data_IF_322078652373
#
_entry.id   IF_322078652373
#
_cell.length_a   1.000
_cell.length_b   1.000
_cell.length_c   1.000
_cell.angle_alpha   90.00
_cell.angle_beta   90.00
_cell.angle_gamma   90.00
#
_symmetry.space_group_name_H-M   'P 1'
#
loop_
_entity.id
_entity.type
_entity.pdbx_description
1 polymer ?
#
# COMPACT_ATOMS: atom_id res chain seq x y z
N UNK A 1 -22.76 13.30 -18.62
CA UNK A 1 -21.86 12.58 -19.32
C UNK A 1 -20.83 11.62 -18.28
N UNK A 2 -20.72 10.61 -17.98
CA UNK A 2 -20.32 9.91 -16.91
C UNK A 2 -18.77 10.45 -16.88
N UNK A 3 -17.80 10.72 -15.99
CA UNK A 3 -16.81 11.21 -15.45
C UNK A 3 -15.82 10.26 -16.10
N UNK A 4 -14.78 10.62 -17.12
CA UNK A 4 -13.69 9.61 -17.71
C UNK A 4 -13.24 8.41 -16.60
N UNK A 5 -13.92 6.97 -16.53
CA UNK A 5 -12.88 6.13 -15.86
C UNK A 5 -11.64 6.61 -15.16
N UNK A 6 -11.56 6.40 -13.98
CA UNK A 6 -10.48 7.10 -13.25
C UNK A 6 -9.27 5.82 -13.92
N UNK A 7 -8.21 6.64 -14.74
CA UNK A 7 -7.14 5.25 -15.15
C UNK A 7 -6.13 5.51 -13.65
N UNK A 8 -5.91 4.18 -13.14
CA UNK A 8 -4.68 4.50 -12.10
C UNK A 8 -3.31 5.02 -12.56
N UNK A 9 -3.14 5.24 -11.57
CA UNK A 9 -1.16 5.57 -11.85
C UNK A 9 -0.57 4.89 -12.25
N UNK A 10 0.27 5.18 -13.29
CA UNK A 10 1.02 3.91 -13.70
C UNK A 10 -0.06 2.44 -14.76
N UNK A 11 -0.98 3.11 -14.41
CA UNK A 11 -2.11 1.95 -14.99
C UNK A 11 -1.65 0.94 -16.03
N UNK A 12 -1.28 1.53 -17.36
CA UNK A 12 -0.54 1.35 -18.67
C UNK A 12 0.54 0.58 -18.63
N UNK A 13 1.29 0.81 -17.76
CA UNK A 13 2.35 0.52 -16.94
C UNK A 13 2.81 -1.20 -16.23
N UNK A 14 2.04 -0.88 -15.27
CA UNK A 14 1.14 -1.80 -14.73
C UNK A 14 0.57 -3.16 -15.28
N UNK A 15 -0.32 -2.90 -16.48
CA UNK A 15 -1.23 -3.55 -16.83
C UNK A 15 0.39 -4.44 -18.07
N UNK A 16 0.99 -3.79 -18.81
CA UNK A 16 1.98 -4.26 -19.74
C UNK A 16 3.05 -5.04 -18.72
N UNK A 17 3.49 -4.62 -17.67
CA UNK A 17 4.18 -5.72 -16.90
C UNK A 17 3.38 -7.04 -16.55
N UNK A 18 2.09 -6.80 -16.61
CA UNK A 18 1.37 -7.89 -15.86
C UNK A 18 1.24 -8.78 -16.79
N UNK A 19 0.98 -8.11 -18.21
CA UNK A 19 0.60 -9.04 -19.40
C UNK A 19 -0.31 -10.02 -19.33
N UNK A 20 -1.18 -9.60 -19.09
CA UNK A 20 -2.49 -10.08 -18.64
C UNK A 20 -2.88 -11.55 -19.95
N UNK A 21 -3.38 -12.70 -19.65
CA UNK A 21 -3.79 -13.01 -21.34
C UNK A 21 -5.04 -14.15 -21.06
N UNK A 22 -5.35 -14.65 -22.48
CA UNK A 22 -6.59 -15.06 -22.62
C UNK A 22 -6.48 -16.53 -21.25
N UNK A 23 -8.01 -16.73 -20.72
CA UNK A 23 -8.07 -17.42 -19.69
C UNK A 23 -7.31 -17.55 -18.64
N UNK A 24 -6.21 -16.81 -18.49
CA UNK A 24 -5.59 -16.36 -17.01
C UNK A 24 -6.21 -16.11 -15.75
N UNK A 25 -5.60 -16.37 -14.48
CA UNK A 25 -6.45 -16.25 -13.74
C UNK A 25 -5.51 -14.79 -12.86
N UNK A 26 -5.99 -13.72 -12.47
CA UNK A 26 -5.17 -12.41 -11.80
C UNK A 26 -5.62 -12.39 -10.02
N UNK A 27 -5.24 -11.76 -9.22
CA UNK A 27 -5.63 -10.88 -8.32
C UNK A 27 -5.32 -9.26 -8.39
N UNK A 28 -6.50 -8.60 -8.14
CA UNK A 28 -5.86 -7.64 -8.01
C UNK A 28 -6.25 -7.02 -6.72
N UNK A 29 -5.06 -6.91 -6.04
CA UNK A 29 -5.29 -7.08 -4.29
C UNK A 29 -5.50 -5.60 -3.89
N UNK A 30 -5.68 -4.43 -4.46
CA UNK A 30 -5.89 -3.20 -4.05
C UNK A 30 -7.02 -2.47 -5.07
N UNK A 31 -8.30 -3.10 -4.97
CA UNK A 31 -9.33 -2.61 -6.29
C UNK A 31 -9.71 -1.11 -6.26
N UNK A 32 -10.14 -0.56 -5.35
CA UNK A 32 -10.11 0.28 -5.17
C UNK A 32 -11.09 1.00 -5.93
N UNK A 33 -11.20 1.87 -7.15
CA UNK A 33 -11.83 2.26 -7.71
C UNK A 33 -12.08 0.91 -9.71
N UNK A 34 -11.66 0.44 -9.33
CA UNK A 34 -11.67 -0.88 -10.24
C UNK A 34 -11.03 -0.86 -11.82
N UNK A 35 -9.81 0.25 -11.71
CA UNK A 35 -9.13 0.39 -12.57
C UNK A 35 -8.22 -0.62 -13.34
N UNK A 36 -7.67 -1.13 -12.52
CA UNK A 36 -6.64 -2.15 -12.67
C UNK A 36 -7.55 -3.51 -13.29
N UNK A 37 -8.29 -3.60 -12.29
CA UNK A 37 -9.63 -4.59 -12.53
C UNK A 37 -9.87 -4.65 -13.83
N UNK A 38 -10.24 -3.82 -14.32
CA UNK A 38 -10.99 -3.40 -15.08
C UNK A 38 -10.11 -3.93 -17.01
N UNK A 39 -8.93 -3.39 -16.75
CA UNK A 39 -7.68 -3.60 -17.78
C UNK A 39 -7.61 -5.06 -17.60
N UNK A 40 -7.60 -5.65 -16.93
CA UNK A 40 -7.21 -7.25 -16.74
C UNK A 40 -8.45 -7.85 -16.92
N UNK A 41 -9.73 -7.28 -16.58
CA UNK A 41 -11.15 -7.90 -17.51
C UNK A 41 -11.31 -7.87 -18.99
N UNK A 42 -10.37 -6.51 -19.42
CA UNK A 42 -10.79 -6.37 -20.72
C UNK A 42 -9.85 -7.69 -21.87
N UNK A 43 -9.20 -8.14 -21.01
CA UNK A 43 -8.58 -9.62 -21.83
C UNK A 43 -9.48 -10.75 -21.52
N UNK A 44 -10.44 -11.08 -22.82
CA UNK A 44 -10.98 -12.04 -22.63
C UNK A 44 -10.38 -13.50 -22.26
N UNK A 45 -11.95 -14.18 -21.35
CA UNK A 45 -11.63 -15.21 -20.80
C UNK A 45 -10.55 -14.99 -19.11
N UNK A 46 -10.48 -14.37 -18.69
CA UNK A 46 -9.65 -13.92 -17.72
C UNK A 46 -10.81 -13.99 -16.91
N UNK A 47 -10.06 -14.67 -15.60
CA UNK A 47 -11.28 -14.48 -14.24
C UNK A 47 -10.10 -13.99 -13.20
N UNK A 48 -10.86 -13.07 -12.32
CA UNK A 48 -9.81 -11.99 -11.62
C UNK A 48 -10.58 -11.77 -10.45
N UNK A 49 -9.84 -12.11 -8.96
CA UNK A 49 -9.90 -12.07 -7.70
C UNK A 49 -9.85 -10.54 -7.65
N UNK A 50 -10.64 -9.81 -6.75
CA UNK A 50 -10.08 -8.67 -6.29
C UNK A 50 -10.84 -7.81 -5.26
N UNK A 51 -9.99 -7.91 -4.50
CA UNK A 51 -9.34 -7.37 -3.15
C UNK A 51 -9.62 -5.90 -2.16
N UNK A 52 -10.46 -5.90 -1.52
CA UNK A 52 -10.19 -4.09 -0.81
C UNK A 52 -10.83 -4.12 0.76
N UNK A 53 -10.34 -3.38 1.75
CA UNK A 53 -10.67 -3.20 2.75
C UNK A 53 -11.40 -2.34 3.35
N UNK A 54 -12.20 -1.60 1.68
CA UNK A 54 -12.78 -0.42 2.37
C UNK A 54 -14.56 -1.24 1.79
N UNK A 55 -14.99 -1.13 2.34
CA UNK A 55 -16.52 -1.66 2.16
C UNK A 55 -16.96 -0.34 0.82
N UNK A 56 -16.77 0.49 0.77
CA UNK A 56 -17.02 1.91 0.32
C UNK A 56 -16.72 1.32 -1.61
N UNK A 57 -15.24 0.82 -1.60
CA UNK A 57 -14.43 0.69 -2.87
C UNK A 57 -15.60 -0.84 -3.16
N UNK A 58 -15.78 -2.06 -2.25
CA UNK A 58 -16.74 -2.73 -2.47
C UNK A 58 -17.96 -2.82 -3.27
N UNK A 59 -18.85 -1.83 -2.67
CA UNK A 59 -19.80 -1.56 -3.24
C UNK A 59 -20.11 -0.27 -4.48
N UNK A 60 -18.89 0.04 -4.28
CA UNK A 60 -18.55 0.82 -6.15
C UNK A 60 -18.76 -0.22 -6.97
N UNK A 61 -17.71 -1.22 -6.54
CA UNK A 61 -17.40 -2.61 -8.09
C UNK A 61 -18.47 -3.32 -8.22
N UNK A 62 -19.62 -3.20 -7.76
CA UNK A 62 -20.93 -3.84 -7.93
C UNK A 62 -21.21 -4.03 -9.62
N UNK A 63 -21.50 -3.02 -10.04
CA UNK A 63 -21.26 -2.54 -11.60
C UNK A 63 -20.41 -3.52 -12.58
N UNK A 64 -19.11 -3.31 -12.23
CA UNK A 64 -18.27 -4.23 -12.42
C UNK A 64 -17.74 -5.66 -12.37
N UNK A 65 -18.70 -6.14 -11.53
CA UNK A 65 -19.16 -7.41 -11.04
C UNK A 65 -20.28 -8.03 -12.03
N UNK A 66 -20.93 -7.48 -12.22
CA UNK A 66 -22.19 -7.40 -13.47
C UNK A 66 -21.59 -7.67 -14.36
N UNK A 67 -20.99 -6.56 -14.91
CA UNK A 67 -20.23 -6.47 -16.25
C UNK A 67 -19.43 -7.59 -16.64
N UNK A 68 -18.63 -7.96 -15.30
CA UNK A 68 -17.97 -9.10 -16.00
C UNK A 68 -18.42 -10.43 -15.98
N UNK A 69 -19.60 -10.76 -16.05
CA UNK A 69 -20.40 -12.26 -16.56
C UNK A 69 -20.30 -13.22 -15.58
N UNK A 70 -19.53 -13.08 -14.14
CA UNK A 70 -18.61 -14.24 -13.39
C UNK A 70 -17.53 -14.21 -13.22
N UNK A 71 -17.31 -13.55 -13.78
CA UNK A 71 -15.48 -13.58 -13.83
C UNK A 71 -14.93 -12.52 -13.19
N UNK A 72 -15.28 -11.85 -12.17
CA UNK A 72 -15.13 -11.20 -10.98
C UNK A 72 -15.27 -11.36 -9.87
N UNK A 73 -14.55 -11.38 -8.89
CA UNK A 73 -15.05 -12.40 -7.70
C UNK A 73 -14.18 -10.81 -6.88
N UNK A 74 -15.41 -10.09 -6.65
CA UNK A 74 -15.07 -8.80 -5.05
C UNK A 74 -15.32 -9.07 -3.64
N UNK A 75 -13.63 -9.18 -3.12
CA UNK A 75 -13.93 -9.50 -1.48
C UNK A 75 -13.60 -8.51 -0.83
N UNK A 76 -14.35 -8.46 0.95
CA UNK A 76 -13.68 -7.57 1.32
C UNK A 76 -12.67 -7.73 2.32
N UNK A 77 -11.52 -7.87 1.89
CA UNK A 77 -10.86 -8.27 3.04
C UNK A 77 -9.33 -7.43 3.10
N UNK A 78 -8.51 -7.74 3.94
CA UNK A 78 -7.11 -7.07 3.87
C UNK A 78 -6.72 -8.07 2.79
N UNK A 79 -5.72 -7.42 2.16
CA UNK A 79 -4.71 -7.95 0.81
C UNK A 79 -3.49 -8.22 1.35
N UNK A 80 -3.10 -8.47 2.90
CA UNK A 80 -2.33 -9.65 3.29
C UNK A 80 -2.86 -10.74 3.73
N UNK A 81 -4.15 -11.19 3.36
CA UNK A 81 -4.55 -12.18 3.35
C UNK A 81 -5.06 -12.97 2.21
N UNK A 82 -4.30 -12.42 1.39
CA UNK A 82 -4.50 -12.95 -0.08
C UNK A 82 -4.11 -14.32 -0.47
N UNK A 83 -3.38 -15.43 -0.10
CA UNK A 83 -3.21 -16.19 -0.46
C UNK A 83 -4.62 -17.26 0.33
N UNK A 84 -4.90 -17.27 1.62
CA UNK A 84 -6.45 -17.57 2.19
C UNK A 84 -7.75 -17.14 1.11
N UNK A 85 -7.77 -15.58 0.71
CA UNK A 85 -8.60 -15.22 -0.29
C UNK A 85 -9.01 -16.42 -1.35
N UNK A 86 -7.51 -16.59 -2.25
CA UNK A 86 -7.81 -17.03 -3.15
C UNK A 86 -8.01 -18.87 -3.33
N UNK A 87 -7.65 -19.25 -1.86
CA UNK A 87 -7.86 -20.77 -1.40
C UNK A 87 -9.72 -20.92 -0.86
N UNK A 88 -9.88 -19.80 -0.53
CA UNK A 88 -11.26 -20.20 -0.05
C UNK A 88 -12.40 -19.95 -1.52
N UNK A 89 -11.72 -19.18 -2.82
CA UNK A 89 -12.38 -18.75 -4.13
C UNK A 89 -11.81 -20.65 -4.85
N UNK A 90 -11.28 -21.32 -4.40
CA UNK A 90 -10.69 -22.66 -4.96
C UNK A 90 -9.92 -22.17 -6.23
N UNK A 91 -8.58 -21.37 -5.84
CA UNK A 91 -7.86 -20.88 -6.35
C UNK A 91 -6.57 -21.18 -5.51
N UNK A 92 -5.60 -22.31 -6.35
CA UNK A 92 -4.17 -22.63 -5.43
C UNK A 92 -3.46 -21.94 -6.18
N UNK A 93 -3.70 -21.45 -7.20
CA UNK A 93 -2.29 -20.67 -8.15
C UNK A 93 -2.70 -19.46 -9.26
N UNK A 94 -1.87 -18.96 -9.50
CA UNK A 94 -2.75 -17.78 -9.99
C UNK A 94 -1.57 -17.21 -11.23
N UNK A 95 -2.03 -16.60 -12.45
CA UNK A 95 -1.36 -16.26 -13.27
C UNK A 95 -0.51 -14.73 -13.10
N UNK A 96 -1.52 -13.65 -11.91
CA UNK A 96 -0.44 -12.42 -11.80
C UNK A 96 -1.30 -12.19 -10.34
N UNK A 97 -0.29 -10.89 -9.94
CA UNK A 97 -1.14 -10.12 -8.83
C UNK A 97 -0.25 -8.97 -9.23
N UNK A 98 -1.39 -8.23 -9.06
CA UNK A 98 -1.20 -6.51 -9.23
C UNK A 98 -1.66 -5.71 -7.65
N UNK A 99 -0.79 -5.08 -7.39
CA UNK A 99 -0.50 -4.17 -5.78
C UNK A 99 -0.28 -2.89 -6.05
N UNK A 100 -1.82 -1.92 -5.86
CA UNK A 100 -1.32 -0.46 -5.55
C UNK A 100 -1.44 0.06 -4.11
N UNK A 101 -0.20 0.25 -3.75
CA UNK A 101 -0.06 0.54 -2.16
C UNK A 101 -0.39 1.36 -1.91
N UNK A 102 -1.21 1.48 -1.18
CA UNK A 102 -1.91 3.71 -0.72
C UNK A 102 -2.57 3.79 -0.31
N UNK A 103 -3.06 4.90 -0.31
CA UNK A 103 -4.24 5.58 -0.82
C UNK A 103 -5.18 5.78 -1.72
N UNK A 104 -6.32 4.88 -2.12
CA UNK A 104 -7.09 5.50 -3.24
C UNK A 104 -7.18 7.13 -3.32
N UNK A 105 -7.27 7.41 -5.16
CA UNK A 105 -7.89 9.02 -4.62
C UNK A 105 -8.88 9.22 -3.82
N UNK A 106 -10.07 8.57 -4.38
CA UNK A 106 -12.02 8.46 -3.81
C UNK A 106 -11.61 9.03 -2.00
N UNK A 107 -10.52 8.44 -1.87
CA UNK A 107 -10.21 8.35 -0.11
C UNK A 107 -9.47 9.98 0.43
N UNK A 108 -8.58 10.62 -0.37
CA UNK A 108 -7.92 11.45 -0.56
C UNK A 108 -8.91 12.61 -0.68
N UNK A 109 -10.13 12.37 -1.62
CA UNK A 109 -10.80 13.84 -2.11
C UNK A 109 -12.22 13.85 -1.43
N UNK A 110 -12.55 12.65 -0.23
CA UNK A 110 -13.28 12.47 0.86
C UNK A 110 -12.67 12.95 2.35
N UNK A 111 -13.68 14.32 2.22
CA UNK A 111 -12.96 15.18 3.68
C UNK A 111 -13.97 14.34 4.90
N UNK A 112 -14.58 13.85 4.66
CA UNK A 112 -15.25 12.81 5.78
C UNK A 112 -14.62 11.54 6.26
N UNK A 113 -13.64 11.28 5.27
CA UNK A 113 -12.81 10.06 5.70
C UNK A 113 -11.34 10.36 5.95
N UNK A 114 -11.14 12.04 6.22
CA UNK A 114 -9.90 12.24 7.41
C UNK A 114 -8.56 12.03 6.75
N UNK A 115 -8.17 11.75 5.49
CA UNK A 115 -6.76 11.22 5.73
C UNK A 115 -6.26 12.66 4.64
N UNK A 116 -6.74 13.66 4.34
CA UNK A 116 -6.26 14.99 3.91
C UNK A 116 -6.21 16.15 4.89
N UNK A 117 -5.34 16.83 5.17
CA UNK A 117 -5.83 18.56 5.56
C UNK A 117 -6.76 19.39 4.83
N UNK A 118 -6.23 19.22 3.63
CA UNK A 118 -6.13 19.98 1.94
C UNK A 118 -8.05 20.47 2.34
N UNK A 119 -8.92 19.72 2.28
CA UNK A 119 -10.33 19.51 2.98
C UNK A 119 -10.56 19.43 4.38
N UNK A 120 -11.15 20.30 5.96
CA UNK A 120 -11.32 19.24 6.77
C UNK A 120 -12.47 18.22 6.83
N UNK A 121 -12.30 17.77 7.79
CA UNK A 121 -13.17 17.04 8.06
C UNK A 121 -12.53 15.92 9.61
N UNK A 122 -13.28 14.56 9.84
CA UNK A 122 -12.83 13.99 11.17
C UNK A 122 -11.70 13.44 11.17
N UNK A 123 -10.47 13.81 12.03
CA UNK A 123 -9.33 12.62 12.35
C UNK A 123 -9.57 11.37 12.19
N UNK A 124 -9.97 10.91 11.36
CA UNK A 124 -10.01 9.17 11.41
C UNK A 124 -8.61 8.44 10.37
N UNK A 125 -8.80 8.61 9.27
CA UNK A 125 -7.47 8.05 8.48
C UNK A 125 -7.55 6.52 8.32
N UNK A 126 -8.82 6.12 8.44
CA UNK A 126 -8.93 4.29 8.92
C UNK A 126 -9.35 4.06 7.27
N UNK A 127 -8.75 3.37 6.19
CA UNK A 127 -9.50 2.75 5.15
C UNK A 127 -10.32 1.72 5.11
N UNK A 128 -10.76 0.95 6.33
CA UNK A 128 -11.67 0.42 6.68
C UNK A 128 -12.48 0.65 7.54
N UNK A 129 -13.49 -0.06 8.59
CA UNK A 129 -14.84 0.44 9.54
C UNK A 129 -13.99 0.18 10.98
N UNK A 130 -13.08 -0.79 11.02
CA UNK A 130 -12.69 -1.18 12.29
C UNK A 130 -11.18 -0.73 13.40
N UNK A 131 -11.43 -0.81 14.51
CA UNK A 131 -10.06 -0.31 14.69
C UNK A 131 -9.72 1.31 15.28
N UNK A 132 -9.14 1.65 16.13
CA UNK A 132 -9.29 2.56 16.38
C UNK A 132 -8.45 3.95 15.49
N UNK A 133 -9.06 5.29 15.41
CA UNK A 133 -8.66 6.51 14.45
C UNK A 133 -7.42 6.76 14.35
N UNK A 134 -7.10 7.66 13.58
CA UNK A 134 -6.03 8.70 14.21
C UNK A 134 -5.88 10.03 15.09
N UNK A 135 -7.74 10.36 15.43
CA UNK A 135 -7.74 10.85 16.65
C UNK A 135 -7.63 9.88 18.03
N UNK A 136 -7.96 8.75 18.05
CA UNK A 136 -7.58 7.72 19.51
C UNK A 136 -6.08 7.66 19.17
N UNK A 137 -5.51 7.46 18.37
CA UNK A 137 -4.47 7.48 18.33
C UNK A 137 -3.60 9.01 19.12
N UNK A 138 -3.70 9.71 18.50
CA UNK A 138 -3.32 11.19 18.45
C UNK A 138 -3.49 11.75 20.16
N UNK A 139 -4.76 10.88 20.75
CA UNK A 139 -5.34 11.23 22.09
C UNK A 139 -4.41 10.72 23.25
N UNK A 140 -4.21 9.05 22.63
CA UNK A 140 -3.72 8.34 23.57
C UNK A 140 -2.36 7.77 23.95
N UNK A 141 -1.68 7.73 22.49
CA UNK A 141 -0.45 7.13 22.24
C UNK A 141 0.43 8.50 23.35
N UNK A 142 1.60 7.83 24.15
CA UNK A 142 2.49 8.50 24.76
C UNK A 142 3.18 9.41 24.14
N UNK A 143 4.32 10.41 24.44
CA UNK A 143 5.14 11.44 23.84
C UNK A 143 5.89 10.21 22.59
N UNK A 144 6.21 9.66 23.46
CA UNK A 144 7.59 8.33 23.01
C UNK A 144 7.12 7.65 21.63
N UNK A 145 6.02 6.80 21.86
CA UNK A 145 4.95 6.63 21.13
C UNK A 145 5.07 7.52 19.68
N UNK A 146 4.49 8.34 19.95
CA UNK A 146 3.91 9.50 19.04
C UNK A 146 5.55 10.00 17.99
N UNK A 147 6.37 10.11 19.04
CA UNK A 147 7.68 10.78 18.12
C UNK A 147 7.98 9.77 17.52
N UNK A 148 7.78 8.28 17.73
CA UNK A 148 8.45 7.33 17.27
C UNK A 148 7.55 6.81 16.44
N UNK A 149 6.29 7.01 15.84
CA UNK A 149 5.04 6.80 14.82
C UNK A 149 5.74 7.72 13.59
N UNK A 150 5.83 8.84 14.02
CA UNK A 150 6.03 10.33 13.02
C UNK A 150 7.42 10.23 12.56
N UNK A 151 8.52 9.63 13.73
CA UNK A 151 9.68 9.50 12.90
C UNK A 151 10.49 8.43 12.14
N UNK A 152 9.80 7.00 12.27
CA UNK A 152 9.95 6.24 11.40
C UNK A 152 9.23 5.61 10.21
N UNK A 153 7.59 6.03 10.49
CA UNK A 153 6.54 6.44 9.40
C UNK A 153 6.57 7.26 8.76
N UNK A 154 7.13 8.77 9.24
CA UNK A 154 6.90 9.84 8.11
C UNK A 154 8.44 10.05 8.06
N UNK A 155 9.29 9.66 8.33
CA UNK A 155 10.59 10.15 7.92
C UNK A 155 10.76 11.46 8.40
N UNK A 156 9.98 12.32 9.43
CA UNK A 156 10.11 13.36 10.44
C UNK A 156 10.98 13.84 10.97
N UNK A 157 11.81 14.37 10.43
CA UNK A 157 12.93 15.26 11.97
C UNK A 157 12.58 15.28 12.96
N UNK A 158 11.53 16.60 12.90
CA UNK A 158 11.19 17.16 13.92
C UNK A 158 9.93 16.32 14.52
N UNK A 159 10.48 15.02 14.37
CA UNK A 159 9.38 13.93 15.48
C UNK A 159 8.84 14.22 16.68
N UNK A 160 9.83 14.67 17.08
CA UNK A 160 10.02 14.74 18.90
C UNK A 160 9.48 15.85 19.52
N UNK A 161 9.59 17.23 18.26
CA UNK A 161 8.84 18.21 18.57
C UNK A 161 7.33 18.45 18.52
N UNK A 162 6.98 17.62 17.59
CA UNK A 162 5.95 17.43 16.79
C UNK A 162 4.99 16.68 18.04
N UNK A 163 5.50 15.57 18.56
CA UNK A 163 4.81 14.59 19.53
C UNK A 163 4.34 15.68 20.77
N UNK A 164 5.89 16.14 21.01
CA UNK A 164 5.78 17.16 22.63
C UNK A 164 4.29 18.01 22.67
N UNK A 165 4.11 18.79 21.16
CA UNK A 165 3.39 19.68 21.45
C UNK A 165 1.72 18.93 20.68
N UNK A 166 1.78 18.37 20.55
CA UNK A 166 0.55 17.28 20.26
C UNK A 166 -0.03 17.02 21.33
N UNK A 167 0.98 16.36 22.85
CA UNK A 167 0.50 16.09 24.06
C UNK A 167 0.59 17.13 25.09
N UNK A 168 1.26 17.91 24.68
CA UNK A 168 0.78 19.59 25.46
C UNK A 168 -0.59 19.84 24.87
N UNK A 169 -0.61 20.25 23.66
CA UNK A 169 -1.96 20.81 23.31
C UNK A 169 -3.52 20.35 23.29
N UNK A 170 -3.68 18.67 24.03
CA UNK A 170 -4.06 17.72 23.69
C UNK A 170 -5.21 17.85 25.34
N UNK A 171 -4.18 18.47 25.99
CA UNK A 171 -4.62 17.97 27.70
C UNK A 171 -5.80 19.43 27.34
N UNK A 172 -5.88 20.39 26.75
CA UNK A 172 -6.39 21.45 26.74
C UNK A 172 -7.54 21.39 25.64
N UNK A 173 -7.38 20.95 24.70
CA UNK A 173 -7.47 21.00 23.71
C UNK A 173 -7.67 19.56 22.91
N UNK A 174 -8.93 18.56 22.34
CA UNK A 174 -8.79 17.50 21.77
C UNK A 174 -8.46 17.59 20.48
N UNK A 175 -8.12 16.53 19.42
CA UNK A 175 -7.94 16.79 18.09
C UNK A 175 -8.49 16.02 17.54
N UNK A 176 -10.06 16.50 17.37
CA UNK A 176 -11.07 15.65 16.26
C UNK A 176 -11.21 15.88 15.06
N UNK A 177 -10.31 17.36 14.22
CA UNK A 177 -10.64 16.96 12.94
C UNK A 177 -9.28 17.29 12.51
N UNK A 178 -8.95 16.93 11.20
CA UNK A 178 -7.34 17.09 10.12
C UNK A 178 -6.97 18.89 10.22
N UNK A 179 -7.99 19.46 10.08
CA UNK A 179 -7.26 21.17 10.40
C UNK A 179 -7.00 21.47 11.52
N UNK A 180 -7.57 20.73 12.48
CA UNK A 180 -6.81 20.66 14.42
C UNK A 180 -5.49 20.74 14.23
N UNK A 181 -5.12 19.32 13.99
CA UNK A 181 -4.00 19.02 14.00
C UNK A 181 -2.84 19.38 13.15
N UNK A 182 -3.19 19.62 11.83
CA UNK A 182 -2.45 20.56 10.90
C UNK A 182 -1.72 22.08 10.92
N UNK A 183 -2.68 22.46 11.94
CA UNK A 183 -2.74 23.93 12.31
C UNK A 183 -1.97 23.91 13.54
N UNK A 184 -1.73 23.30 14.37
CA UNK A 184 -0.42 23.01 15.21
C UNK A 184 0.65 22.32 14.82
N UNK A 185 0.86 21.66 13.60
CA UNK A 185 1.78 21.29 13.18
C UNK A 185 2.80 22.41 12.66
N UNK A 186 1.56 23.33 12.00
CA UNK A 186 2.40 24.50 11.01
C UNK A 186 2.54 25.78 12.21
N UNK A 187 2.52 25.62 13.35
CA UNK A 187 3.18 26.41 14.29
C UNK A 187 4.67 25.59 15.08
N UNK A 188 4.59 24.46 14.67
CA UNK A 188 5.55 23.82 15.45
C UNK A 188 7.07 23.74 14.70
N UNK A 189 6.79 23.37 12.88
CA UNK A 189 7.49 23.28 12.00
C UNK A 189 7.74 24.20 11.04
N UNK A 190 8.78 24.64 10.80
CA UNK A 190 8.66 26.06 9.71
C UNK A 190 9.21 24.96 8.43
N UNK A 191 8.42 25.49 7.33
CA UNK A 191 8.95 25.19 5.98
C UNK A 191 8.89 26.53 5.34
N UNK A 192 9.70 25.99 4.33
CA UNK A 192 10.38 27.18 3.38
C UNK A 192 8.82 27.27 2.18
N UNK A 193 9.00 28.30 1.28
CA UNK A 193 8.96 28.67 -0.27
C UNK A 193 9.10 27.12 -1.41
N UNK A 194 8.32 26.32 -1.37
CA UNK A 194 8.42 25.36 -2.55
C UNK A 194 8.64 23.75 -1.69
N UNK A 195 9.10 24.42 -0.43
CA UNK A 195 8.55 22.59 0.95
C UNK A 195 7.33 22.17 0.48
N UNK A 196 7.38 21.31 0.79
CA UNK A 196 5.83 20.29 1.29
C UNK A 196 5.02 20.63 2.40
N UNK A 197 3.69 21.31 2.97
CA UNK A 197 3.80 21.13 4.23
C UNK A 197 3.98 20.69 4.63
N UNK A 198 3.77 21.45 6.52
CA UNK A 198 4.68 20.96 7.30
C UNK A 198 3.83 19.52 7.85
N UNK A 199 2.73 19.31 7.54
CA UNK A 199 1.84 18.56 8.14
C UNK A 199 2.20 17.39 7.39
N UNK A 200 2.55 17.17 6.36
CA UNK A 200 2.51 16.22 5.52
C UNK A 200 3.06 14.62 5.84
N UNK A 201 3.86 15.00 6.40
CA UNK A 201 4.95 13.58 6.78
C UNK A 201 4.11 13.01 8.21
N UNK A 202 3.32 14.32 8.61
CA UNK A 202 2.90 13.59 10.46
C UNK A 202 1.73 12.79 9.28
N UNK A 203 0.81 13.39 8.86
CA UNK A 203 -0.23 12.01 8.61
C UNK A 203 0.19 11.40 7.76
N UNK A 204 0.92 11.26 6.74
CA UNK A 204 1.42 9.92 6.36
C UNK A 204 2.13 9.05 7.61
N UNK A 205 2.60 9.63 8.27
CA UNK A 205 2.91 8.28 9.70
C UNK A 205 1.47 7.98 10.14
N UNK A 206 0.75 9.18 10.49
CA UNK A 206 -0.43 8.79 11.25
C UNK A 206 -1.44 7.65 10.19
N UNK A 207 -1.15 7.43 9.11
CA UNK A 207 -2.25 7.25 8.44
C UNK A 207 -1.48 5.99 8.29
N UNK A 208 -0.30 5.72 7.55
CA UNK A 208 0.74 4.42 7.61
C UNK A 208 0.63 3.57 8.93
N UNK A 209 0.32 4.14 10.26
CA UNK A 209 0.34 3.51 11.56
C UNK A 209 -1.22 2.92 11.74
N UNK A 210 -2.17 3.62 11.71
CA UNK A 210 -3.60 3.25 11.73
C UNK A 210 -4.19 2.63 10.90
N UNK A 211 -3.26 2.09 9.72
CA UNK A 211 -3.80 0.88 8.84
C UNK A 211 -2.87 -0.18 8.71
N UNK A 212 -1.74 -0.30 9.36
CA UNK A 212 -0.97 -1.38 9.56
C UNK A 212 -0.23 -1.30 8.09
N UNK A 213 0.10 -0.22 7.21
CA UNK A 213 0.20 -0.57 5.79
C UNK A 213 1.52 -1.40 5.20
N UNK A 214 2.86 -1.03 6.36
CA UNK A 214 3.58 -1.72 5.71
C UNK A 214 3.97 -3.18 6.38
N UNK A 215 3.16 -3.06 7.26
CA UNK A 215 2.98 -4.95 7.70
C UNK A 215 2.42 -5.74 6.80
N UNK A 216 1.49 -5.35 6.59
CA UNK A 216 0.35 -5.71 5.69
C UNK A 216 0.71 -5.56 3.86
N UNK A 217 1.53 -4.92 3.83
CA UNK A 217 2.49 -4.85 2.47
C UNK A 217 3.62 -5.99 2.22
N UNK A 218 3.95 -6.14 3.95
CA UNK A 218 5.14 -6.83 3.82
C UNK A 218 4.69 -8.79 3.63
N UNK A 219 2.99 -9.10 4.12
CA UNK A 219 2.78 -10.04 4.67
C UNK A 219 2.22 -10.52 3.09
N UNK A 220 1.81 -9.24 2.28
CA UNK A 220 0.90 -9.67 1.06
C UNK A 220 2.24 -10.23 0.37
N UNK A 221 3.13 -9.18 0.07
CA UNK A 221 4.14 -10.45 -0.80
C UNK A 221 4.50 -11.43 -0.71
N UNK A 222 4.78 -11.90 0.48
CA UNK A 222 5.22 -13.35 0.60
C UNK A 222 3.58 -13.90 0.06
N UNK A 223 2.93 -13.56 0.50
CA UNK A 223 1.68 -14.31 -0.01
C UNK A 223 1.11 -14.41 -1.39
N UNK A 224 1.83 -13.59 -2.05
CA UNK A 224 2.09 -13.40 -3.73
C UNK A 224 2.88 -14.50 -4.24
N UNK A 225 4.19 -14.41 -3.46
CA UNK A 225 4.98 -15.33 -3.55
C UNK A 225 4.99 -16.82 -3.34
N UNK A 226 3.85 -17.34 -2.61
CA UNK A 226 3.36 -18.66 -2.51
C UNK A 226 2.00 -18.88 -3.53
N UNK A 227 1.17 -17.80 -3.64
CA UNK A 227 0.28 -17.97 -5.22
C UNK A 227 0.32 -17.79 -6.45
N UNK A 228 1.72 -17.28 -6.60
CA UNK A 228 1.91 -17.28 -8.32
C UNK A 228 2.66 -18.25 -8.66
N UNK A 229 2.27 -18.61 -10.26
CA UNK A 229 2.05 -20.15 -10.50
C UNK A 229 3.88 -19.52 -11.36
N UNK A 230 5.00 -20.91 -11.48
CA UNK A 230 5.80 -20.18 -12.21
C UNK A 230 5.65 -19.62 -13.74
N UNK A 231 6.11 -18.39 -13.85
CA UNK A 231 5.67 -17.48 -15.22
C UNK A 231 4.77 -16.74 -14.21
N UNK A 232 4.39 -17.20 -13.59
CA UNK A 232 3.58 -15.56 -13.04
C UNK A 232 4.12 -14.38 -12.66
N UNK A 233 3.42 -13.84 -12.43
CA UNK A 233 3.82 -11.86 -12.38
C UNK A 233 3.36 -11.51 -11.30
N UNK A 234 4.25 -10.70 -10.44
CA UNK A 234 4.31 -9.79 -9.61
C UNK A 234 4.25 -8.40 -9.97
N UNK A 235 3.35 -7.73 -9.58
CA UNK A 235 3.29 -5.69 -10.03
C UNK A 235 2.83 -4.78 -9.13
N UNK A 236 3.68 -4.50 -8.44
CA UNK A 236 3.59 -3.64 -7.55
C UNK A 236 3.97 -1.98 -7.53
N UNK A 237 2.97 -1.32 -6.95
CA UNK A 237 2.95 -0.07 -7.42
C UNK A 237 3.13 0.82 -6.15
N UNK A 238 3.77 1.53 -5.62
CA UNK A 238 4.16 2.78 -4.62
C UNK A 238 4.40 3.64 -4.56
N UNK A 239 3.51 4.80 -3.52
CA UNK A 239 3.78 6.28 -3.59
C UNK A 239 4.76 6.67 -2.81
N UNK A 240 5.65 6.20 -1.81
CA UNK A 240 6.47 6.55 -1.07
C UNK A 240 7.71 5.84 -1.17
N UNK A 241 8.80 6.44 0.18
CA UNK A 241 9.63 5.75 -0.41
C UNK A 241 10.42 4.20 0.43
N UNK A 242 9.38 4.37 2.25
CA UNK A 242 9.37 3.53 3.13
C UNK A 242 8.49 1.81 1.88
N UNK A 243 7.04 1.99 1.36
CA UNK A 243 6.71 0.72 0.80
C UNK A 243 7.74 0.71 -0.51
N UNK A 244 8.20 1.67 -1.24
CA UNK A 244 9.22 0.95 -2.12
C UNK A 244 10.26 0.51 -1.71
N UNK A 245 10.95 0.61 -0.47
CA UNK A 245 12.07 0.05 -0.22
C UNK A 245 12.03 -0.97 0.19
N UNK A 246 10.47 -1.38 0.98
CA UNK A 246 9.88 -2.93 1.01
C UNK A 246 10.02 -3.81 -0.28
N UNK A 247 9.38 -3.23 -1.12
CA UNK A 247 9.23 -4.15 -2.41
C UNK A 247 10.23 -4.59 -2.94
N UNK A 248 11.47 -3.35 -3.12
CA UNK A 248 12.62 -3.36 -3.40
C UNK A 248 13.48 -4.85 -2.87
N UNK A 249 13.48 -4.36 -1.50
CA UNK A 249 14.20 -5.17 -0.71
C UNK A 249 13.83 -6.81 -0.76
N UNK A 250 12.12 -7.05 -0.68
CA UNK A 250 11.61 -8.37 -0.58
C UNK A 250 12.40 -8.91 -2.32
N UNK A 251 12.02 -8.17 -3.03
CA UNK A 251 12.23 -8.70 -4.42
C UNK A 251 14.22 -9.16 -5.34
N UNK A 252 14.60 -7.87 -4.20
CA UNK A 252 15.79 -8.25 -4.41
C UNK A 252 16.64 -9.57 -3.81
N UNK A 253 16.05 -9.61 -2.59
CA UNK A 253 16.31 -10.64 -1.81
C UNK A 253 16.07 -12.14 -2.47
N UNK A 254 14.96 -12.30 -2.97
CA UNK A 254 14.49 -13.27 -3.78
C UNK A 254 14.67 -13.80 -4.94
N UNK A 255 15.80 -12.26 -5.90
CA UNK A 255 15.98 -12.54 -6.98
C UNK A 255 17.99 -12.62 -6.91
N UNK A 256 18.23 -12.62 -5.76
CA UNK A 256 19.82 -13.31 -5.84
C UNK A 256 20.32 -14.72 -6.48
N UNK A 257 20.90 -14.26 -7.39
CA UNK A 257 21.94 -15.32 -7.60
C UNK A 257 22.91 -15.99 -6.88
N UNK A 258 23.09 -16.72 -5.81
CA UNK A 258 24.54 -16.91 -5.21
C UNK A 258 25.66 -16.51 -5.95
N UNK A 259 26.35 -15.03 -5.44
CA UNK A 259 27.42 -15.95 -6.27
C UNK A 259 28.84 -15.92 -4.76
N UNK A 260 28.66 -17.44 -4.51
CA UNK A 260 29.99 -18.03 -3.98
C UNK A 260 31.22 -17.36 -4.18
N UNK A 261 31.74 -16.76 -2.91
CA UNK A 261 33.34 -16.43 -3.18
C UNK A 261 33.80 -18.22 -3.17
N UNK A 262 35.02 -18.40 -4.02
CA UNK A 262 35.83 -19.45 -4.20
C UNK A 262 36.07 -19.73 -2.45
N UNK A 263 36.17 -18.76 -1.43
CA UNK A 263 36.45 -19.04 -0.35
C UNK A 263 35.86 -19.34 0.75
N UNK A 264 34.74 -19.51 0.74
CA UNK A 264 33.82 -19.52 1.44
C UNK A 264 32.82 -20.74 1.30
N UNK A 265 32.98 -21.38 2.90
CA UNK A 265 32.16 -22.84 2.88
C UNK A 265 30.78 -22.79 2.13
N UNK A 266 30.25 -23.77 1.33
CA UNK A 266 29.76 -23.77 0.45
C UNK A 266 28.25 -24.17 0.83
N UNK A 267 27.68 -22.64 1.83
CA UNK A 267 26.34 -22.01 1.90
C UNK A 267 25.33 -22.51 1.14
N UNK A 268 23.82 -23.64 1.82
CA UNK A 268 23.07 -24.30 0.69
C UNK A 268 22.06 -23.03 0.45
N UNK A 269 22.38 -22.56 -0.55
CA UNK A 269 21.59 -21.50 -1.31
C UNK A 269 20.18 -21.53 -1.75
N UNK A 270 19.42 -20.86 -0.87
CA UNK A 270 18.09 -20.66 -1.60
C UNK A 270 17.85 -20.36 -3.17
N UNK A 271 17.40 -20.94 -3.85
CA UNK A 271 17.19 -20.91 -5.28
C UNK A 271 16.64 -19.32 -4.87
N UNK A 272 16.70 -18.62 -6.36
CA UNK A 272 15.87 -17.46 -6.62
C UNK A 272 14.16 -17.70 -7.10
N UNK A 273 13.45 -17.49 -6.26
CA UNK A 273 12.26 -17.33 -6.58
C UNK A 273 11.28 -16.43 -7.38
N UNK A 274 12.29 -15.21 -7.40
CA UNK A 274 11.96 -14.78 -8.68
C UNK A 274 12.72 -13.77 -9.44
N UNK A 275 12.36 -13.60 -10.61
CA UNK A 275 13.04 -12.62 -11.98
C UNK A 275 12.74 -11.42 -11.73
N UNK A 276 13.84 -10.42 -11.63
CA UNK A 276 13.51 -9.13 -11.26
C UNK A 276 13.37 -8.81 -13.37
N UNK A 277 11.66 -8.19 -13.60
CA UNK A 277 11.33 -7.40 -15.04
C UNK A 277 12.00 -6.41 -14.98
N UNK A 278 11.85 -5.62 -14.14
CA UNK A 278 12.19 -3.99 -13.54
C UNK A 278 13.42 -4.24 -12.80
N UNK A 279 14.69 -3.86 -13.00
CA UNK A 279 16.24 -3.58 -12.08
C UNK A 279 16.01 -2.25 -11.59
N UNK A 280 15.10 -1.04 -12.07
CA UNK A 280 14.93 -0.18 -11.94
C UNK A 280 13.77 0.33 -11.81
N UNK A 281 13.18 1.14 -10.93
CA UNK A 281 11.54 1.32 -11.16
C UNK A 281 11.09 2.20 -12.20
N UNK A 282 9.81 1.75 -12.49
CA UNK A 282 9.22 2.53 -13.58
C UNK A 282 8.42 3.59 -13.19
N UNK A 283 8.84 4.83 -13.55
CA UNK A 283 8.15 6.20 -13.13
C UNK A 283 6.98 7.08 -14.06
N UNK A 284 6.36 7.87 -13.47
CA UNK A 284 5.28 8.21 -14.18
C UNK A 284 5.82 9.77 -15.46
N UNK A 285 5.39 8.94 -16.31
CA UNK A 285 6.43 10.01 -17.32
C UNK A 285 5.72 11.74 -17.48
N UNK A 286 6.16 12.76 -18.08
CA UNK A 286 5.25 14.01 -17.52
C UNK A 286 4.41 14.28 -17.99
N UNK A 287 3.84 13.77 -19.02
CA UNK A 287 2.32 13.87 -19.49
C UNK A 287 1.22 13.65 -18.83
N UNK A 288 1.72 12.03 -17.87
CA UNK A 288 0.71 11.36 -16.85
C UNK A 288 1.29 12.35 -15.51
N UNK A 289 2.13 13.02 -15.26
CA UNK A 289 2.01 13.48 -13.93
C UNK A 289 1.27 15.13 -14.34
N UNK A 290 1.66 15.80 -15.17
CA UNK A 290 0.72 16.89 -15.64
C UNK A 290 -0.43 16.57 -15.63
N UNK A 291 -1.41 15.56 -15.97
CA UNK A 291 -3.00 15.30 -15.81
C UNK A 291 -3.06 14.70 -14.11
N UNK A 292 -2.16 13.97 -13.80
CA UNK A 292 -2.33 13.45 -12.55
C UNK A 292 -0.91 13.85 -11.20
N UNK A 293 -0.84 15.02 -11.01
CA UNK A 293 0.21 15.31 -9.81
C UNK A 293 0.27 14.24 -9.05
N UNK A 294 -0.22 13.20 -8.35
CA UNK A 294 0.34 12.32 -7.77
C UNK A 294 0.81 11.29 -8.20
N UNK A 295 0.59 10.83 -9.38
CA UNK A 295 1.64 9.68 -10.69
C UNK A 295 3.20 10.45 -9.90
N UNK A 296 3.32 11.47 -9.25
CA UNK A 296 4.87 11.92 -9.51
C UNK A 296 5.64 11.04 -8.96
N UNK A 297 5.22 10.56 -7.31
CA UNK A 297 5.81 9.83 -6.43
C UNK A 297 5.77 8.69 -6.96
N UNK A 298 5.20 8.03 -7.87
CA UNK A 298 4.81 6.70 -7.69
C UNK A 298 5.52 5.90 -8.49
N UNK A 299 6.52 4.91 -8.06
CA UNK A 299 6.89 3.80 -8.40
C UNK A 299 6.53 2.08 -8.84
N UNK A 300 6.75 1.62 -9.84
CA UNK A 300 6.47 0.71 -10.24
C UNK A 300 7.21 -0.32 -10.42
N UNK A 301 7.40 -1.53 -9.52
CA UNK A 301 8.29 -2.74 -9.59
C UNK A 301 7.70 -4.12 -9.97
N UNK A 302 8.52 -4.72 -11.07
CA UNK A 302 7.63 -6.24 -11.48
C UNK A 302 9.12 -7.27 -11.62
N UNK A 303 8.24 -7.81 -11.10
CA UNK A 303 9.08 -9.77 -11.12
C UNK A 303 8.36 -10.76 -11.55
N UNK A 304 8.96 -11.84 -11.90
CA UNK A 304 8.11 -13.27 -13.16
C UNK A 304 8.66 -14.52 -12.05
N UNK A 305 8.08 -15.16 -11.43
CA UNK A 305 7.88 -15.90 -10.39
C UNK A 305 8.18 -16.89 -11.17
N UNK A 306 9.52 -18.23 -10.35
CA UNK A 306 10.50 -18.86 -10.62
C UNK A 306 9.80 -20.43 -10.63
N UNK A 307 10.66 -21.69 -10.91
CA UNK A 307 10.05 -23.00 -10.51
C UNK A 307 10.26 -23.09 -8.83
N UNK A 308 11.21 -21.99 -7.82
CA UNK A 308 11.68 -22.62 -7.04
C UNK A 308 10.61 -22.54 -5.90
N UNK A 309 10.67 -23.12 -4.69
CA UNK A 309 9.76 -22.93 -3.58
C UNK A 309 9.93 -21.38 -2.63
N UNK A 310 8.56 -20.74 -2.66
CA UNK A 310 8.71 -19.62 -1.83
C UNK A 310 9.37 -19.64 -0.75
N UNK A 311 9.94 -18.79 -0.55
CA UNK A 311 11.02 -18.23 0.73
C UNK A 311 10.01 -18.22 2.31
N UNK A 312 10.74 -18.79 3.10
CA UNK A 312 9.72 -19.01 4.64
C UNK A 312 9.74 -17.65 4.78
N UNK A 313 8.96 -17.18 5.23
CA UNK A 313 8.35 -15.66 5.93
C UNK A 313 9.79 -15.31 6.77
N UNK A 314 9.76 -13.94 6.97
CA UNK A 314 11.52 -13.55 7.60
C UNK A 314 10.70 -13.10 9.20
N UNK A 315 11.96 -12.42 10.00
CA UNK A 315 11.74 -12.06 10.96
C UNK A 315 10.31 -11.32 11.24
N UNK A 316 10.01 -10.81 12.06
CA UNK A 316 8.74 -10.47 12.02
C UNK A 316 9.26 -8.74 12.18
N UNK A 317 7.98 -7.78 11.70
CA UNK A 317 8.82 -6.37 11.12
C UNK A 317 9.05 -5.58 12.34
N UNK A 318 10.12 -4.54 12.61
CA UNK A 318 10.21 -3.71 13.78
C UNK A 318 9.35 -2.50 13.73
N UNK A 319 8.43 -2.32 13.51
CA UNK A 319 7.40 -1.13 13.04
C UNK A 319 6.53 -1.41 14.07
N UNK A 320 6.56 0.08 14.53
CA UNK A 320 5.47 0.21 15.34
C UNK A 320 3.85 -0.19 15.58
N UNK A 321 3.40 -1.35 16.88
CA UNK A 321 2.50 -1.97 16.12
C UNK A 321 1.40 -1.18 16.84
N UNK A 322 0.09 -1.19 16.02
CA UNK A 322 -1.07 -0.53 16.81
C UNK A 322 -1.47 -0.73 18.33
N UNK A 323 -1.50 -2.38 18.37
CA UNK A 323 -2.01 -3.14 19.42
C UNK A 323 -1.07 -2.94 20.30
N UNK A 324 -0.20 -2.43 20.46
CA UNK A 324 0.78 -2.18 21.47
C UNK A 324 0.74 -0.76 21.99
N UNK A 325 0.70 0.39 20.94
CA UNK A 325 0.45 1.64 21.56
C UNK A 325 -0.96 2.02 22.16
N UNK A 326 -1.66 1.08 21.33
CA UNK A 326 -2.76 1.42 22.16
C UNK A 326 -3.30 0.41 23.48
N UNK A 327 -2.43 0.03 24.05
CA UNK A 327 -2.27 -1.26 25.55
C UNK A 327 -1.52 -0.21 26.45
N UNK A 328 -0.61 0.43 26.04
CA UNK A 328 0.66 1.61 27.05
C UNK A 328 0.16 2.70 26.91
N UNK A 329 -1.42 2.85 26.22
CA UNK A 329 -1.37 4.71 26.42
C UNK A 329 -2.52 5.05 28.02
#
# INVERSE_FOLDING_TARGET
MSPAPHIPVLGREAIAHLAPRDGGIYVDATFGAGGYSRAILDVPGTRLIAIDRDSTAIAGGAELVERSAGRLTLVEDRFSNLAEVCAAQGVDAVDGVVMDVGVSSMQLDQAGRGFSFRLEGPLDMRMGQAGPTAADVVARASEGDLADIIYLLGEERHSRRVARAIVADRQETPFTTTRALADLIGRVVRSKPGDIHPATRTFQALRIFVNEELEELQTALAAAERVLKPGGRLVVVSFHSLEDRIVKNFLSERSKTGGGSRHLPEVAQVPPSFQLLTRRPVIAGEDEVAHNPRARSAKLRAAERTSAPAHQDGEPSSWPKLSDVMRGG
#
